data_IF_798132621930
#
_entry.id   IF_798132621930
#
_cell.length_a   1.000
_cell.length_b   1.000
_cell.length_c   1.000
_cell.angle_alpha   90.00
_cell.angle_beta   90.00
_cell.angle_gamma   90.00
#
_symmetry.space_group_name_H-M   'P 1'
#
loop_
_entity.id
_entity.type
_entity.pdbx_description
1 polymer ?
#
# COMPACT_ATOMS: atom_id res chain seq x y z
N UNK A 1 14.72 40.29 28.11
CA UNK A 1 13.41 40.14 27.69
C UNK A 1 13.52 39.20 26.00
N UNK A 2 12.92 37.88 26.06
CA UNK A 2 12.08 37.06 26.32
C UNK A 2 11.03 37.53 25.04
N UNK A 3 12.01 36.85 23.67
CA UNK A 3 10.58 36.70 22.42
C UNK A 3 11.11 36.32 21.60
N UNK A 4 11.97 35.45 21.71
CA UNK A 4 12.51 34.38 20.19
C UNK A 4 13.05 32.49 20.44
N UNK A 5 11.59 32.34 21.47
CA UNK A 5 12.24 31.31 21.84
C UNK A 5 10.08 29.84 21.51
N UNK A 6 9.64 30.80 20.39
CA UNK A 6 8.42 30.29 20.20
C UNK A 6 7.92 30.04 18.58
N UNK A 7 9.37 29.59 17.93
CA UNK A 7 8.61 29.51 16.63
C UNK A 7 9.24 28.24 15.95
N UNK A 8 9.82 27.41 16.75
CA UNK A 8 10.54 25.94 16.56
C UNK A 8 9.89 24.46 16.73
N UNK A 9 8.14 24.83 17.61
CA UNK A 9 7.54 23.51 18.34
C UNK A 9 6.79 22.68 17.40
N UNK A 10 6.44 24.04 16.45
CA UNK A 10 4.34 23.33 16.13
C UNK A 10 4.53 22.84 14.65
N UNK A 11 5.91 22.18 14.04
CA UNK A 11 6.15 21.38 12.73
C UNK A 11 5.66 19.69 12.87
N UNK A 12 6.20 19.45 13.78
CA UNK A 12 6.12 18.13 14.88
C UNK A 12 4.93 17.23 15.24
N UNK A 13 3.31 18.04 15.24
CA UNK A 13 2.22 17.86 16.22
C UNK A 13 1.37 17.55 15.45
N UNK A 14 1.57 17.99 13.70
CA UNK A 14 0.80 17.12 12.59
C UNK A 14 0.86 15.78 11.99
N UNK A 15 2.05 15.08 12.67
CA UNK A 15 2.38 13.48 11.95
C UNK A 15 2.14 12.58 12.68
N UNK A 16 1.38 12.51 14.29
CA UNK A 16 1.11 11.31 14.86
C UNK A 16 -0.52 11.47 15.27
N UNK A 17 -1.09 12.63 14.44
CA UNK A 17 -2.63 12.26 14.67
C UNK A 17 -3.30 10.75 14.04
N UNK A 18 -4.54 10.03 14.93
CA UNK A 18 -4.69 9.49 14.14
C UNK A 18 -5.34 9.38 13.03
N UNK A 19 -5.57 8.58 11.81
CA UNK A 19 -6.06 8.43 10.36
C UNK A 19 -6.93 7.53 10.25
N UNK A 20 -8.46 7.84 9.25
CA UNK A 20 -8.93 6.74 8.59
C UNK A 20 -8.07 5.31 7.88
N UNK A 21 -8.68 4.51 8.53
CA UNK A 21 -7.77 3.27 7.84
C UNK A 21 -7.90 3.32 6.25
N UNK A 22 -6.83 3.25 5.54
CA UNK A 22 -6.56 3.20 4.39
C UNK A 22 -7.11 2.08 3.11
N UNK A 23 -7.93 1.07 4.23
CA UNK A 23 -9.01 0.51 3.27
C UNK A 23 -10.24 1.08 2.44
N UNK A 24 -10.16 1.62 1.49
CA UNK A 24 -11.75 1.76 1.33
C UNK A 24 -13.20 1.71 1.80
N UNK A 25 -13.32 0.51 2.38
CA UNK A 25 -14.99 0.04 2.96
C UNK A 25 -14.86 0.74 3.67
N UNK A 26 -13.41 0.78 5.24
CA UNK A 26 -12.98 0.77 6.22
C UNK A 26 -13.10 2.54 6.70
N UNK A 27 -13.99 2.76 7.50
CA UNK A 27 -13.95 4.39 8.42
C UNK A 27 -13.33 4.42 9.81
N UNK A 28 -13.07 3.16 10.09
CA UNK A 28 -12.58 3.42 11.83
C UNK A 28 -11.11 4.53 11.27
N UNK A 29 -11.13 5.08 12.61
CA UNK A 29 -9.76 6.19 12.46
C UNK A 29 -9.07 5.50 13.47
N UNK A 30 -7.92 5.10 13.23
CA UNK A 30 -6.88 4.16 13.47
C UNK A 30 -5.14 5.13 14.30
N UNK A 31 -5.30 4.59 15.43
CA UNK A 31 -3.97 5.29 15.79
C UNK A 31 -2.66 4.58 15.33
N UNK A 32 -1.33 5.41 14.91
CA UNK A 32 0.03 4.66 14.50
C UNK A 32 0.03 3.31 14.93
N UNK A 33 0.32 3.67 16.67
CA UNK A 33 0.74 2.11 17.64
C UNK A 33 -0.58 1.43 17.49
N UNK A 34 -1.61 1.35 16.94
CA UNK A 34 -3.07 0.35 16.79
C UNK A 34 -3.07 0.00 15.50
N UNK A 35 -2.59 0.41 14.87
CA UNK A 35 -2.85 0.00 13.09
C UNK A 35 -2.42 -1.52 12.50
N UNK A 36 -1.95 -2.35 13.40
CA UNK A 36 -1.30 -3.72 12.98
C UNK A 36 -2.72 -4.48 13.69
N UNK A 37 -3.32 -4.54 15.05
CA UNK A 37 -4.28 -4.94 15.49
C UNK A 37 -5.37 -4.78 14.71
N UNK A 38 -6.04 -3.24 13.98
CA UNK A 38 -6.93 -3.14 13.71
C UNK A 38 -6.91 -4.07 12.11
N UNK A 39 -5.80 -4.12 11.46
CA UNK A 39 -5.69 -4.73 10.29
C UNK A 39 -5.95 -6.36 10.69
N UNK A 40 -5.58 -6.90 12.05
CA UNK A 40 -5.16 -8.28 12.51
C UNK A 40 -7.08 -8.41 13.01
N UNK A 41 -7.86 -7.49 13.34
CA UNK A 41 -9.41 -7.56 13.95
C UNK A 41 -10.36 -7.49 12.86
N UNK A 42 -10.18 -6.60 11.87
CA UNK A 42 -10.62 -6.43 11.08
C UNK A 42 -10.99 -6.75 9.74
N UNK A 43 -9.60 -6.66 9.15
CA UNK A 43 -9.29 -7.50 7.64
C UNK A 43 -8.57 -8.56 7.22
N UNK A 44 -7.96 -8.92 8.56
CA UNK A 44 -7.57 -10.54 8.17
C UNK A 44 -7.85 -11.17 8.64
N UNK A 45 -9.75 -11.20 9.12
CA UNK A 45 -10.02 -12.29 9.55
C UNK A 45 -10.73 -12.53 8.00
N UNK A 46 -10.74 -14.31 8.21
CA UNK A 46 -11.08 -14.95 6.28
C UNK A 46 -12.53 -15.16 6.56
N UNK A 47 -13.17 -14.67 7.74
CA UNK A 47 -14.81 -14.28 7.06
C UNK A 47 -14.99 -13.38 6.48
N UNK A 48 -14.12 -11.80 6.75
CA UNK A 48 -14.52 -10.81 6.44
C UNK A 48 -14.94 -10.83 4.65
N UNK A 49 -14.58 -11.70 4.17
CA UNK A 49 -15.43 -11.78 2.71
C UNK A 49 -14.94 -10.33 1.61
N UNK A 50 -14.35 -9.86 2.15
CA UNK A 50 -13.81 -8.47 1.53
C UNK A 50 -13.31 -8.29 0.23
N UNK A 51 -12.38 -9.26 -0.01
CA UNK A 51 -10.97 -9.53 -1.35
C UNK A 51 -11.19 -10.88 -2.14
N UNK A 52 -11.17 -10.71 -3.22
CA UNK A 52 -11.03 -12.47 -3.89
C UNK A 52 -9.98 -13.22 -3.78
N UNK A 53 -8.96 -12.39 -2.80
CA UNK A 53 -7.74 -13.39 -1.47
C UNK A 53 -7.56 -13.20 -0.67
N UNK A 54 -7.17 -13.85 0.40
CA UNK A 54 -6.87 -13.79 1.60
C UNK A 54 -5.75 -12.82 1.56
N UNK A 55 -5.90 -11.55 2.88
CA UNK A 55 -4.94 -10.78 3.23
C UNK A 55 -4.09 -11.94 3.81
N UNK A 56 -2.94 -11.49 3.36
CA UNK A 56 -1.37 -12.45 4.33
C UNK A 56 -0.78 -11.67 5.37
N UNK A 57 -0.69 -12.34 6.43
CA UNK A 57 0.21 -11.19 7.61
C UNK A 57 1.43 -12.11 7.39
N UNK A 58 2.37 -11.27 7.63
CA UNK A 58 3.58 -12.06 7.50
C UNK A 58 4.65 -11.36 8.25
N UNK A 59 6.01 -11.68 8.66
CA UNK A 59 7.09 -11.68 9.27
C UNK A 59 7.78 -11.30 8.32
N UNK A 60 8.74 -10.27 8.22
CA UNK A 60 9.79 -10.47 7.22
C UNK A 60 11.46 -9.37 7.86
N UNK A 61 12.08 -9.61 7.56
CA UNK A 61 13.42 -8.84 7.61
C UNK A 61 13.60 -8.03 6.66
N UNK A 62 14.76 -6.75 6.29
CA UNK A 62 15.38 -6.46 5.73
C UNK A 62 16.22 -7.44 4.47
N UNK A 63 15.80 -6.81 3.25
CA UNK A 63 16.79 -7.49 1.89
C UNK A 63 15.87 -8.64 1.84
N UNK A 64 14.82 -9.28 2.82
CA UNK A 64 14.12 -10.33 2.41
C UNK A 64 13.06 -10.10 1.34
N UNK A 65 13.18 -11.24 0.38
CA UNK A 65 12.59 -11.10 -0.88
C UNK A 65 11.38 -11.98 -0.63
N UNK A 66 10.00 -10.96 -0.80
CA UNK A 66 8.82 -10.99 -0.36
C UNK A 66 7.99 -11.34 -2.08
N UNK A 67 7.25 -12.43 -2.38
CA UNK A 67 6.53 -12.68 -3.29
C UNK A 67 4.95 -12.66 -3.16
N UNK A 68 4.08 -11.82 -3.32
CA UNK A 68 2.81 -12.22 -3.68
C UNK A 68 2.26 -12.53 -4.75
N UNK A 69 1.03 -13.30 -5.06
CA UNK A 69 0.83 -13.84 -6.29
C UNK A 69 -1.00 -12.76 -6.05
N UNK A 70 -0.82 -12.02 -7.53
CA UNK A 70 -1.91 -10.98 -7.67
C UNK A 70 -2.51 -11.66 -8.45
N UNK A 71 -3.82 -12.29 -8.38
CA UNK A 71 -5.11 -12.10 -9.45
C UNK A 71 -5.64 -10.95 -10.37
N UNK A 72 -4.73 -10.13 -10.57
CA UNK A 72 -4.75 -8.70 -11.00
C UNK A 72 -6.40 -8.33 -11.85
N UNK A 73 -6.45 -9.37 -12.51
CA UNK A 73 -8.68 -9.16 -13.10
C UNK A 73 -9.16 -9.35 -12.16
N UNK A 74 -9.38 -9.89 -10.93
CA UNK A 74 -10.21 -9.76 -10.05
C UNK A 74 -10.20 -8.69 -9.01
N UNK A 75 -9.37 -7.92 -9.13
CA UNK A 75 -9.11 -6.53 -8.18
C UNK A 75 -10.67 -5.95 -8.33
N UNK A 76 -11.06 -5.61 -7.49
CA UNK A 76 -12.48 -4.36 -7.74
C UNK A 76 -11.98 -3.03 -8.16
N UNK A 77 -12.64 -2.53 -9.35
CA UNK A 77 -11.85 -0.88 -10.12
C UNK A 77 -12.45 -0.17 -9.21
N UNK A 78 -11.63 0.32 -8.58
CA UNK A 78 -11.52 1.83 -8.42
C UNK A 78 -11.75 1.99 -6.31
N UNK A 79 -10.98 0.76 -6.13
CA UNK A 79 -11.38 0.60 -5.24
C UNK A 79 -9.67 0.23 -4.28
N UNK A 80 -9.37 0.58 -2.92
CA UNK A 80 -7.97 0.57 -2.83
C UNK A 80 -7.61 -1.01 -1.53
N UNK A 81 -6.98 -1.47 -2.11
CA UNK A 81 -7.04 -2.78 -1.52
C UNK A 81 -5.90 -3.11 -1.17
N UNK A 82 -5.91 -4.00 0.03
CA UNK A 82 -4.00 -4.85 0.41
C UNK A 82 -4.14 -6.11 0.40
N UNK A 83 -2.93 -6.11 -0.13
CA UNK A 83 -2.28 -7.74 -0.52
C UNK A 83 -1.68 -8.77 0.64
N UNK A 84 -1.36 -7.54 1.51
CA UNK A 84 -0.32 -8.35 2.47
C UNK A 84 0.08 -7.33 3.89
N UNK A 85 -0.35 -7.53 5.01
CA UNK A 85 0.71 -7.14 6.11
C UNK A 85 2.11 -7.52 6.23
N UNK A 86 3.03 -6.89 5.93
CA UNK A 86 4.45 -7.33 6.09
C UNK A 86 4.95 -6.51 7.19
N UNK A 87 5.12 -7.48 8.07
CA UNK A 87 5.59 -6.72 9.88
C UNK A 87 7.30 -7.07 9.66
N UNK A 88 8.06 -5.88 9.42
CA UNK A 88 8.94 -5.97 9.25
C UNK A 88 9.79 -5.88 10.64
N UNK A 89 11.16 -6.50 10.52
CA UNK A 89 11.73 -6.57 12.04
C UNK A 89 12.93 -5.85 11.32
N UNK A 90 13.49 -4.64 11.85
CA UNK A 90 14.73 -4.00 11.67
C UNK A 90 15.74 -4.22 12.82
N UNK A 91 16.83 -4.08 12.81
CA UNK A 91 17.79 -4.42 13.95
C UNK A 91 18.08 -2.87 14.98
N UNK A 92 17.10 -2.15 14.46
CA UNK A 92 17.47 -0.70 15.27
C UNK A 92 15.71 0.09 15.22
N UNK A 93 14.67 -1.20 15.60
CA UNK A 93 13.85 -0.56 15.42
C UNK A 93 13.48 0.46 16.89
N UNK A 94 13.83 0.32 17.54
CA UNK A 94 13.74 1.23 19.16
C UNK A 94 13.57 2.92 18.89
N UNK A 95 14.41 3.08 17.76
CA UNK A 95 14.11 4.29 17.19
C UNK A 95 13.20 5.33 16.22
N UNK A 96 12.74 4.03 15.56
CA UNK A 96 12.31 3.96 14.22
C UNK A 96 10.83 4.54 14.38
N UNK A 97 9.99 3.62 15.21
CA UNK A 97 8.57 3.45 15.09
C UNK A 97 7.91 3.37 16.56
N UNK A 98 6.84 3.78 17.60
CA UNK A 98 6.30 3.48 18.56
C UNK A 98 6.01 2.46 18.47
N UNK A 99 5.93 1.18 19.40
CA UNK A 99 5.48 0.08 18.92
C UNK A 99 4.11 -0.17 18.95
N UNK A 100 3.52 -1.33 18.40
CA UNK A 100 2.08 -1.70 18.91
C UNK A 100 1.35 -2.02 19.41
N UNK A 101 0.14 -1.77 20.23
CA UNK A 101 -0.33 -2.21 21.19
C UNK A 101 -1.54 -2.52 21.22
N UNK A 102 -1.63 -3.31 22.16
CA UNK A 102 -3.05 -4.07 21.81
C UNK A 102 -3.09 -5.20 21.31
N UNK A 103 -1.93 -6.06 20.87
CA UNK A 103 -2.23 -7.13 19.90
C UNK A 103 -2.45 -7.91 20.72
N UNK A 104 -3.28 -9.27 20.02
CA UNK A 104 -3.88 -10.46 20.27
C UNK A 104 -2.55 -11.24 21.01
N UNK A 105 -3.01 -12.10 21.88
CA UNK A 105 -1.92 -12.93 22.39
C UNK A 105 -1.01 -13.37 21.80
N UNK A 106 -1.89 -14.04 20.44
CA UNK A 106 -0.67 -14.58 19.49
C UNK A 106 -0.13 -13.72 18.42
N UNK A 107 -0.12 -12.83 18.56
CA UNK A 107 0.52 -11.84 17.96
C UNK A 107 1.72 -10.65 18.73
N UNK A 108 1.62 -10.92 20.12
CA UNK A 108 2.53 -10.28 20.56
C UNK A 108 3.52 -10.20 20.60
N UNK A 109 4.43 -11.20 19.87
CA UNK A 109 5.63 -11.07 18.79
C UNK A 109 6.26 -10.12 17.75
N UNK A 110 4.91 -9.48 17.69
CA UNK A 110 4.99 -8.36 16.48
C UNK A 110 4.88 -7.14 17.22
N UNK A 111 4.77 -6.82 18.28
CA UNK A 111 4.88 -5.58 19.17
C UNK A 111 6.18 -4.37 18.36
N UNK A 112 6.98 -5.13 18.40
CA UNK A 112 8.09 -4.06 18.12
C UNK A 112 8.42 -4.01 16.62
N UNK A 113 7.64 -4.84 16.06
CA UNK A 113 7.91 -4.80 14.53
C UNK A 113 7.13 -3.70 13.59
N UNK A 114 7.72 -2.86 12.47
CA UNK A 114 6.64 -2.29 11.51
C UNK A 114 5.66 -3.00 10.66
N UNK A 115 4.04 -2.40 11.05
CA UNK A 115 3.24 -3.12 9.87
C UNK A 115 3.89 -1.94 8.56
N UNK A 116 3.86 -2.93 7.64
CA UNK A 116 4.04 -2.65 6.20
C UNK A 116 2.84 -2.90 5.28
N UNK A 117 1.74 -2.06 5.09
CA UNK A 117 1.01 -2.49 4.03
C UNK A 117 1.35 -2.73 2.46
N UNK A 118 0.53 -3.46 1.94
CA UNK A 118 1.50 -3.70 0.32
C UNK A 118 -0.43 -3.01 -0.27
N UNK A 119 -0.24 -2.00 -0.66
CA UNK A 119 -1.59 -1.67 -1.57
C UNK A 119 -1.35 -1.62 -2.74
N UNK A 120 -3.01 -2.00 -3.09
CA UNK A 120 -2.96 -2.01 -4.50
C UNK A 120 -4.55 -1.19 -5.07
N UNK A 121 -4.42 -0.93 -6.38
CA UNK A 121 -5.55 -0.08 -6.81
C UNK A 121 -5.65 -0.67 -8.19
N UNK A 122 -6.65 -1.06 -8.86
CA UNK A 122 -7.69 -1.16 -9.83
C UNK A 122 -8.11 -0.06 -10.37
N UNK A 123 -7.64 0.68 -11.67
CA UNK A 123 -8.38 2.05 -12.19
C UNK A 123 -8.47 1.57 -13.43
N UNK A 124 -8.97 3.49 -14.22
CA UNK A 124 -8.99 3.91 -15.17
C UNK A 124 -8.34 5.05 -15.65
N UNK A 125 -7.65 4.89 -16.69
CA UNK A 125 -6.99 6.61 -16.77
C UNK A 125 -8.28 7.43 -17.06
N UNK A 126 -9.36 7.36 -17.51
CA UNK A 126 -10.38 8.15 -17.11
C UNK A 126 -10.76 8.49 -15.98
N UNK A 127 -10.97 7.73 -14.78
CA UNK A 127 -10.53 8.23 -13.19
C UNK A 127 -9.89 9.06 -12.65
N UNK A 128 -8.60 8.62 -12.90
CA UNK A 128 -7.35 9.26 -12.80
C UNK A 128 -6.85 10.59 -13.53
N UNK A 129 -7.73 11.04 -14.64
CA UNK A 129 -7.23 12.11 -15.22
C UNK A 129 -8.76 12.87 -15.53
N UNK A 130 -10.16 12.39 -14.90
CA UNK A 130 -10.84 13.01 -14.83
C UNK A 130 -11.37 14.44 -13.35
N UNK A 131 -10.98 15.78 -14.19
CA UNK A 131 -11.10 16.79 -13.38
C UNK A 131 -12.44 17.65 -13.66
N UNK A 132 -13.25 17.49 -14.30
CA UNK A 132 -14.46 18.01 -15.25
C UNK A 132 -15.87 17.43 -15.20
N UNK A 133 -16.61 18.25 -14.49
CA UNK A 133 -18.35 17.89 -14.34
C UNK A 133 -18.53 16.34 -13.71
N UNK A 134 -19.40 17.52 -12.59
CA UNK A 134 -19.98 16.21 -11.64
C UNK A 134 -21.76 16.10 -12.04
N UNK A 135 -21.44 16.00 -13.46
CA UNK A 135 -22.65 16.03 -13.90
C UNK A 135 -23.20 14.58 -14.83
N UNK A 136 -22.46 13.90 -14.92
CA UNK A 136 -22.19 12.17 -15.63
C UNK A 136 -22.25 11.25 -14.40
N UNK A 137 -23.62 11.27 -14.20
CA UNK A 137 -24.17 9.83 -12.72
C UNK A 137 -24.59 9.03 -13.94
N UNK A 138 -24.12 8.42 -14.76
CA UNK A 138 -25.50 7.34 -15.85
C UNK A 138 -24.72 6.78 -16.98
N UNK A 139 -23.61 6.75 -16.99
CA UNK A 139 -23.16 5.72 -18.02
C UNK A 139 -22.19 3.98 -17.62
N UNK A 140 -23.21 3.46 -17.46
CA UNK A 140 -22.98 1.85 -17.43
C UNK A 140 -22.95 1.33 -18.70
N UNK A 141 -21.58 2.11 -19.28
CA UNK A 141 -20.83 1.14 -20.49
C UNK A 141 -19.38 0.57 -19.83
N UNK A 142 -18.82 -0.86 -20.31
CA UNK A 142 -17.62 -1.52 -20.01
C UNK A 142 -16.35 -0.09 -19.93
N UNK A 143 -15.94 0.37 -19.13
CA UNK A 143 -14.96 2.01 -18.85
C UNK A 143 -13.82 1.83 -19.13
N UNK A 144 -13.50 0.07 -18.95
CA UNK A 144 -12.38 -0.35 -18.94
C UNK A 144 -11.70 -0.36 -20.79
N UNK A 145 -12.90 -0.45 -21.41
CA UNK A 145 -13.01 -0.55 -23.29
C UNK A 145 -12.72 0.36 -23.92
N UNK A 146 -12.73 1.55 -23.30
CA UNK A 146 -12.88 3.13 -23.95
C UNK A 146 -11.51 3.55 -23.97
N UNK A 147 -10.89 3.29 -22.02
CA UNK A 147 -9.45 4.35 -22.09
C UNK A 147 -8.63 3.60 -20.72
N UNK A 148 -8.36 2.00 -20.79
CA UNK A 148 -7.71 1.42 -20.46
C UNK A 148 -7.47 1.32 -19.34
N UNK A 149 -7.52 0.29 -19.00
CA UNK A 149 -7.46 0.00 -17.41
C UNK A 149 -5.71 0.21 -16.82
N UNK A 150 -5.12 0.51 -15.52
CA UNK A 150 -4.18 1.04 -14.87
C UNK A 150 -4.38 0.36 -13.33
N UNK A 151 -2.86 0.04 -12.70
CA UNK A 151 -2.89 -0.33 -11.72
C UNK A 151 -1.66 0.12 -10.98
N UNK A 152 -1.93 0.59 -9.66
CA UNK A 152 -1.34 0.86 -8.84
C UNK A 152 -0.97 0.66 -7.83
N UNK A 153 1.01 0.67 -7.25
CA UNK A 153 1.06 -0.27 -6.42
C UNK A 153 1.69 0.12 -5.62
N UNK A 154 1.92 0.35 -3.86
CA UNK A 154 2.39 1.63 -2.86
C UNK A 154 2.39 0.84 -1.30
N UNK A 155 3.29 1.34 -0.73
CA UNK A 155 3.59 0.76 0.73
C UNK A 155 2.99 1.60 1.28
N UNK A 156 2.53 1.39 2.55
CA UNK A 156 1.85 2.12 3.76
C UNK A 156 2.52 1.49 4.89
N UNK A 157 2.80 2.49 5.82
CA UNK A 157 3.47 2.09 7.28
C UNK A 157 2.80 3.24 8.25
N UNK A 158 2.84 3.01 9.54
CA UNK A 158 2.68 4.06 11.02
C UNK A 158 3.86 5.22 10.40
N UNK A 159 3.95 5.93 11.18
CA UNK A 159 4.70 7.04 10.99
C UNK A 159 6.02 6.71 11.94
N UNK A 160 6.97 7.09 10.78
CA UNK A 160 8.23 6.66 11.03
C UNK A 160 9.14 7.67 11.26
N UNK A 161 10.00 7.72 12.91
CA UNK A 161 11.21 8.52 12.12
C UNK A 161 12.03 9.02 11.30
N UNK A 162 12.57 8.15 10.69
CA UNK A 162 13.48 8.23 8.81
C UNK A 162 12.51 7.77 7.90
N UNK A 163 13.09 7.56 7.07
CA UNK A 163 12.37 7.58 5.61
C UNK A 163 12.76 5.98 5.94
N UNK A 164 11.99 4.74 5.02
CA UNK A 164 12.06 3.66 4.79
C UNK A 164 11.89 3.31 3.36
N UNK A 165 12.83 2.37 2.60
CA UNK A 165 12.49 2.37 1.21
C UNK A 165 12.25 0.91 0.91
N UNK A 166 11.84 0.52 0.21
CA UNK A 166 11.71 -0.94 -0.59
C UNK A 166 12.21 -0.73 -1.99
N UNK A 167 12.36 -1.85 -2.78
CA UNK A 167 12.15 -2.26 -4.25
C UNK A 167 11.12 -3.18 -4.06
N UNK A 168 10.20 -2.86 -5.76
CA UNK A 168 9.08 -3.48 -5.60
C UNK A 168 9.12 -3.82 -7.19
N UNK A 169 8.47 -5.21 -7.69
CA UNK A 169 8.98 -5.26 -8.84
C UNK A 169 7.56 -6.15 -8.94
N UNK A 170 6.77 -6.19 -10.44
CA UNK A 170 6.33 -7.52 -11.18
C UNK A 170 7.03 -8.31 -12.00
N UNK A 171 6.49 -9.72 -11.60
CA UNK A 171 6.84 -10.72 -12.54
C UNK A 171 5.94 -11.90 -12.74
N UNK A 172 6.10 -11.98 -13.88
CA UNK A 172 4.95 -13.13 -14.86
C UNK A 172 5.18 -14.41 -13.63
N UNK A 173 4.03 -15.60 -14.66
CA UNK A 173 4.50 -16.55 -13.84
C UNK A 173 5.65 -17.54 -13.76
N UNK A 174 6.37 -16.77 -15.09
CA UNK A 174 7.93 -17.99 -14.63
C UNK A 174 8.93 -16.91 -13.85
N UNK A 175 8.10 -16.30 -13.11
CA UNK A 175 9.02 -15.24 -11.86
C UNK A 175 10.11 -14.63 -12.82
N UNK A 176 9.80 -14.01 -14.18
CA UNK A 176 10.73 -13.14 -15.02
C UNK A 176 10.38 -11.88 -14.46
N UNK A 177 11.26 -10.91 -14.29
CA UNK A 177 11.09 -9.53 -13.75
C UNK A 177 10.68 -9.30 -15.30
N UNK A 178 9.94 -8.29 -15.15
CA UNK A 178 8.79 -7.27 -16.36
C UNK A 178 9.22 -6.20 -16.00
N UNK A 179 8.73 -5.63 -14.61
CA UNK A 179 8.84 -4.44 -14.72
C UNK A 179 9.91 -4.41 -12.97
N UNK A 180 10.78 -3.45 -13.10
CA UNK A 180 11.32 -3.32 -11.78
C UNK A 180 11.35 -1.77 -11.23
N UNK A 181 10.61 -1.17 -10.26
CA UNK A 181 11.23 -0.08 -10.27
C UNK A 181 12.24 -0.58 -8.96
N UNK A 182 13.39 0.65 -8.78
CA UNK A 182 14.54 0.29 -7.68
C UNK A 182 14.20 1.72 -6.63
N UNK A 183 14.28 0.85 -5.38
CA UNK A 183 13.96 2.01 -4.68
C UNK A 183 12.45 2.81 -4.77
N UNK A 184 11.10 2.75 -4.18
CA UNK A 184 10.28 3.45 -4.00
C UNK A 184 10.56 3.64 -1.71
N UNK A 185 9.94 4.71 -1.47
CA UNK A 185 9.85 5.00 -0.25
C UNK A 185 8.44 4.90 0.34
N UNK A 186 8.16 4.14 1.43
CA UNK A 186 6.98 4.08 2.25
C UNK A 186 6.54 4.98 2.70
N UNK A 187 5.28 5.45 2.51
CA UNK A 187 5.11 6.60 3.03
C UNK A 187 3.85 6.00 4.71
N UNK A 188 3.65 7.33 5.17
CA UNK A 188 2.96 7.38 6.20
C UNK A 188 1.22 7.39 5.87
N UNK A 189 0.57 5.95 6.51
CA UNK A 189 -0.65 5.72 6.39
C UNK A 189 -1.91 7.05 6.49
N UNK A 190 -1.27 7.69 7.51
CA UNK A 190 -2.01 8.94 7.38
C UNK A 190 -1.73 10.53 7.03
N UNK A 191 -0.82 10.13 6.15
CA UNK A 191 -1.31 11.22 4.84
C UNK A 191 -2.04 10.88 4.01
N UNK A 192 -2.82 11.08 3.76
CA UNK A 192 -3.56 11.02 2.75
C UNK A 192 -3.60 12.04 1.20
N UNK A 193 -3.56 11.25 -0.03
CA UNK A 193 -2.90 11.77 -1.31
C UNK A 193 -4.10 11.46 -2.25
N UNK A 194 -4.74 12.09 -2.71
CA UNK A 194 -5.64 11.19 -3.83
C UNK A 194 -4.78 10.98 -4.97
N UNK A 195 -5.46 9.57 -5.36
CA UNK A 195 -4.53 8.39 -6.35
C UNK A 195 -4.17 9.52 -7.70
N UNK A 196 -4.65 10.49 -7.84
CA UNK A 196 -4.69 11.49 -8.76
C UNK A 196 -3.23 12.33 -9.01
N UNK A 197 -2.45 12.29 -7.80
CA UNK A 197 -1.54 13.55 -7.64
C UNK A 197 -0.53 12.51 -7.80
N UNK A 198 -0.23 10.99 -7.76
CA UNK A 198 0.48 10.39 -8.30
C UNK A 198 0.81 10.05 -9.66
N UNK A 199 -0.23 10.42 -10.46
CA UNK A 199 0.04 10.75 -12.05
C UNK A 199 1.38 10.82 -12.73
N UNK A 200 2.08 12.41 -11.98
CA UNK A 200 3.07 12.95 -12.41
C UNK A 200 4.63 12.39 -12.45
N UNK A 201 4.50 10.89 -12.34
CA UNK A 201 5.75 9.95 -12.98
C UNK A 201 7.31 10.25 -11.98
N UNK A 202 7.16 11.19 -11.16
CA UNK A 202 8.15 11.68 -10.73
C UNK A 202 7.90 11.43 -9.16
N UNK A 203 7.39 10.19 -8.51
CA UNK A 203 6.41 10.12 -7.48
C UNK A 203 7.43 9.28 -6.78
N UNK A 204 8.05 9.29 -5.70
CA UNK A 204 8.96 8.36 -4.80
C UNK A 204 8.08 6.78 -4.42
N UNK A 205 6.63 6.91 -4.19
CA UNK A 205 5.93 6.41 -3.67
C UNK A 205 5.36 5.00 -4.23
N UNK A 206 4.86 5.44 -5.67
CA UNK A 206 4.34 3.72 -6.03
C UNK A 206 4.87 3.85 -7.21
N UNK A 207 4.03 2.44 -7.89
CA UNK A 207 4.36 1.86 -8.85
C UNK A 207 3.28 1.81 -10.00
N UNK A 208 3.03 2.40 -11.30
CA UNK A 208 2.45 2.16 -11.79
C UNK A 208 2.49 0.93 -12.89
N UNK A 209 1.30 0.62 -13.89
CA UNK A 209 1.47 -0.15 -14.98
C UNK A 209 0.08 -0.83 -15.67
N UNK A 210 -0.15 -0.61 -16.95
CA UNK A 210 -1.10 -0.75 -17.88
C UNK A 210 -1.92 -1.96 -17.70
N UNK A 211 -3.06 -2.16 -17.46
CA UNK A 211 -3.82 -3.30 -18.20
C UNK A 211 -3.24 -4.56 -19.17
N UNK A 212 -3.25 -3.59 -20.52
CA UNK A 212 -2.58 -4.23 -21.48
C UNK A 212 -1.57 -4.93 -21.45
N UNK A 213 -0.23 -4.12 -20.67
CA UNK A 213 0.81 -4.47 -20.30
C UNK A 213 0.80 -5.82 -19.29
N UNK A 214 -0.29 -5.56 -18.30
CA UNK A 214 -0.30 -7.14 -17.63
C UNK A 214 -0.88 -8.22 -18.19
N UNK A 215 -1.46 -7.98 -19.23
CA UNK A 215 -1.90 -8.68 -20.15
C UNK A 215 -0.80 -9.44 -21.19
N UNK A 216 -0.27 -9.10 -21.79
CA UNK A 216 0.95 -9.32 -22.25
C UNK A 216 1.82 -9.79 -21.53
N UNK A 217 1.99 -9.74 -20.40
CA UNK A 217 3.02 -10.59 -19.81
C UNK A 217 2.58 -11.83 -18.91
N UNK A 218 1.14 -12.39 -19.04
CA UNK A 218 0.57 -13.19 -18.31
C UNK A 218 0.48 -14.41 -19.35
N UNK A 219 0.86 -14.02 -20.98
CA UNK A 219 0.71 -14.86 -22.18
C UNK A 219 -0.62 -15.74 -22.19
N UNK A 220 -1.67 -14.58 -22.75
CA UNK A 220 -3.29 -14.73 -22.91
C UNK A 220 -3.88 -15.99 -23.24
N UNK A 221 -3.12 -17.43 -23.11
CA UNK A 221 -3.49 -18.68 -23.14
C UNK A 221 -4.25 -18.73 -21.23
N UNK A 222 -5.51 -19.08 -21.07
CA UNK A 222 -6.75 -19.54 -20.18
C UNK A 222 -6.72 -18.32 -19.27
N UNK A 223 -7.59 -19.08 -18.20
CA UNK A 223 -8.48 -18.53 -17.04
C UNK A 223 -7.79 -18.02 -16.70
N UNK A 224 -6.53 -18.26 -16.30
CA UNK A 224 -5.04 -17.88 -14.83
C UNK A 224 -4.30 -16.67 -15.13
N UNK A 225 -5.13 -15.62 -14.99
CA UNK A 225 -4.66 -14.19 -15.10
C UNK A 225 -3.98 -13.71 -13.81
N UNK A 226 -2.99 -14.59 -13.34
CA UNK A 226 -1.89 -14.09 -12.08
C UNK A 226 -1.03 -13.62 -12.34
N UNK A 227 -0.26 -12.39 -11.27
CA UNK A 227 1.19 -12.11 -11.60
C UNK A 227 1.81 -12.31 -10.36
N UNK A 228 3.05 -12.00 -10.26
CA UNK A 228 3.91 -11.96 -8.54
C UNK A 228 4.18 -10.27 -8.41
N UNK A 229 3.99 -9.90 -7.34
CA UNK A 229 4.57 -8.83 -6.84
C UNK A 229 5.95 -8.79 -5.86
N UNK A 230 6.62 -8.54 -5.96
CA UNK A 230 7.67 -8.56 -5.30
C UNK A 230 7.33 -7.28 -4.19
N UNK A 231 8.24 -7.40 -3.43
CA UNK A 231 8.56 -6.47 -2.27
C UNK A 231 9.75 -7.10 -1.56
N UNK A 232 10.60 -6.35 -1.37
CA UNK A 232 11.92 -6.34 -0.62
C UNK A 232 12.16 -4.78 0.28
N UNK A 233 12.14 -5.23 1.51
CA UNK A 233 12.20 -3.84 2.22
C UNK A 233 13.67 -3.89 2.80
N UNK A 234 14.15 -2.72 1.88
CA UNK A 234 15.93 -2.09 2.08
C UNK A 234 15.66 -1.65 3.53
N UNK A 235 15.15 -0.79 4.21
CA UNK A 235 15.23 -0.37 5.65
C UNK A 235 15.39 0.95 5.63
N UNK A 236 15.85 2.14 6.34
CA UNK A 236 16.42 2.86 6.41
C UNK A 236 17.91 3.47 5.79
N UNK A 237 18.12 4.04 5.13
CA UNK A 237 19.34 4.43 4.61
C UNK A 237 20.60 5.32 5.29
N UNK A 238 21.89 4.85 5.62
CA UNK A 238 22.87 5.48 5.93
C UNK A 238 23.31 6.47 5.32
#
# INVERSE_FOLDING_TARGET
NMEDRASSIDESIGHSKPAICPLADCQAVVEHTHLLRHMITKHLDPRARTLPFQLRLREVSTGQRTLLMLPYRQLIIDNDQCLAVLNWSSVSQGDLTAPQLDLPPCHQMLTYHLPILVMVCRTTWKSLLKQIDEKDMQETRDVTAEWGGVYLFWLLSPLTRRPIYANLALLNSQIQSVYRRNRRRIRNFASRMPIRQFINGLDPYFVSINEDQLDELCNGGGNRFSIYFEVIIEGVMS
#
